data_IF_269983472607
#
_entry.id   IF_269983472607
#
_cell.length_a   1.000
_cell.length_b   1.000
_cell.length_c   1.000
_cell.angle_alpha   90.00
_cell.angle_beta   90.00
_cell.angle_gamma   90.00
#
_symmetry.space_group_name_H-M   'P 1'
#
loop_
_entity.id
_entity.type
_entity.pdbx_description
1 polymer ?
#
# COMPACT_ATOMS: atom_id res chain seq x y z
N UNK A 1 11.53 36.35 -17.01
CA UNK A 1 13.10 35.56 -16.67
C UNK A 1 12.92 34.83 -18.68
N UNK A 2 14.44 35.23 -19.25
CA UNK A 2 14.23 34.77 -20.21
C UNK A 2 14.89 33.57 -19.88
N UNK A 3 14.66 32.50 -22.09
CA UNK A 3 14.99 30.98 -21.95
C UNK A 3 16.54 30.51 -21.55
N UNK A 4 17.24 31.87 -21.49
CA UNK A 4 18.83 32.17 -21.67
C UNK A 4 19.55 31.92 -19.93
N UNK A 5 18.51 32.27 -18.93
CA UNK A 5 18.47 32.38 -17.48
C UNK A 5 19.73 31.35 -16.85
N UNK A 6 20.74 32.04 -16.85
CA UNK A 6 21.73 31.66 -15.86
C UNK A 6 22.00 31.87 -14.58
N UNK A 7 21.44 32.74 -13.57
CA UNK A 7 21.18 32.73 -12.37
C UNK A 7 20.84 31.65 -11.72
N UNK A 8 21.51 30.92 -10.78
CA UNK A 8 20.93 30.12 -10.13
C UNK A 8 19.88 30.64 -9.14
N UNK A 9 18.53 29.87 -8.92
CA UNK A 9 17.85 30.54 -8.20
C UNK A 9 16.95 29.26 -7.62
N UNK A 10 16.76 28.88 -6.13
CA UNK A 10 16.02 28.02 -4.89
C UNK A 10 15.10 26.87 -6.18
N UNK A 11 15.43 25.76 -6.30
CA UNK A 11 14.66 24.65 -6.92
C UNK A 11 13.41 24.55 -6.05
N UNK A 12 12.48 25.26 -6.57
CA UNK A 12 11.11 25.32 -6.17
C UNK A 12 10.02 25.36 -6.78
N UNK A 13 8.73 24.17 -6.60
CA UNK A 13 7.87 24.59 -7.53
C UNK A 13 7.45 26.37 -7.96
N UNK A 14 7.57 26.89 -6.93
CA UNK A 14 7.24 28.68 -7.47
C UNK A 14 8.07 28.87 -8.43
N UNK A 15 9.16 28.80 -8.91
CA UNK A 15 10.19 28.69 -9.70
C UNK A 15 9.41 28.55 -10.94
N UNK A 16 8.90 27.31 -10.97
CA UNK A 16 8.34 26.69 -12.36
C UNK A 16 7.31 27.75 -13.05
N UNK A 17 6.29 27.94 -11.73
CA UNK A 17 5.67 28.80 -12.12
C UNK A 17 5.45 30.05 -12.73
N UNK A 18 6.73 31.11 -12.08
CA UNK A 18 7.47 32.02 -12.38
C UNK A 18 7.54 32.13 -14.39
N UNK A 19 8.51 31.02 -14.39
CA UNK A 19 9.16 30.49 -15.47
C UNK A 19 8.02 30.06 -16.73
N UNK A 20 6.67 30.17 -16.17
CA UNK A 20 6.12 29.61 -17.25
C UNK A 20 6.18 28.61 -17.56
N UNK A 21 6.36 27.54 -17.22
CA UNK A 21 7.14 25.94 -17.40
C UNK A 21 6.04 25.49 -17.92
N UNK A 22 4.78 25.60 -17.51
CA UNK A 22 3.75 24.48 -18.03
C UNK A 22 3.63 24.58 -19.74
N UNK A 23 3.62 26.10 -19.84
CA UNK A 23 3.04 26.68 -21.19
C UNK A 23 4.41 26.56 -22.18
N UNK A 24 5.67 26.49 -21.56
CA UNK A 24 7.02 25.91 -22.28
C UNK A 24 6.75 24.86 -22.38
N UNK A 25 6.80 24.11 -21.34
CA UNK A 25 6.46 22.61 -22.22
C UNK A 25 5.50 21.79 -22.93
N UNK A 26 4.26 22.57 -22.91
CA UNK A 26 2.73 22.24 -23.78
C UNK A 26 3.15 23.17 -25.18
N UNK A 27 4.30 24.18 -25.26
CA UNK A 27 4.03 24.48 -26.57
C UNK A 27 5.62 23.99 -27.46
N UNK A 28 6.37 23.61 -26.69
CA UNK A 28 7.81 22.90 -27.32
C UNK A 28 8.06 22.35 -28.36
N UNK A 29 8.96 23.30 -29.46
CA UNK A 29 8.65 23.11 -30.44
C UNK A 29 9.07 21.57 -30.65
N UNK A 30 8.51 21.11 -31.72
CA UNK A 30 8.83 19.91 -32.02
C UNK A 30 8.35 18.54 -30.58
N UNK A 31 7.84 19.32 -29.85
CA UNK A 31 7.69 18.56 -28.50
C UNK A 31 6.54 16.99 -28.47
N UNK A 32 5.79 17.05 -29.25
CA UNK A 32 5.21 15.95 -30.22
C UNK A 32 5.62 14.60 -30.88
N UNK A 33 6.95 14.89 -30.70
CA UNK A 33 7.93 13.87 -31.98
C UNK A 33 9.15 13.31 -30.79
N UNK A 34 9.18 14.32 -29.46
CA UNK A 34 10.25 14.29 -28.62
C UNK A 34 10.12 13.18 -27.41
N UNK A 35 10.51 12.61 -27.25
CA UNK A 35 10.31 11.98 -26.04
C UNK A 35 11.78 12.41 -24.97
N UNK A 36 11.75 12.37 -23.64
CA UNK A 36 12.42 13.15 -22.65
C UNK A 36 14.03 12.62 -22.77
N UNK A 37 14.79 11.21 -23.54
CA UNK A 37 16.37 11.39 -23.94
C UNK A 37 16.14 11.76 -25.22
N UNK A 38 15.18 12.23 -26.60
CA UNK A 38 15.62 12.97 -27.23
C UNK A 38 15.76 14.45 -26.98
N UNK A 39 14.86 14.42 -26.20
CA UNK A 39 14.36 16.29 -25.33
C UNK A 39 15.91 16.48 -24.35
N UNK A 40 16.70 15.96 -24.06
CA UNK A 40 17.82 15.70 -23.59
C UNK A 40 19.15 15.72 -24.56
N UNK A 41 19.11 14.72 -25.28
CA UNK A 41 19.75 15.41 -26.50
C UNK A 41 19.66 16.56 -27.07
N UNK A 42 18.75 17.08 -27.58
CA UNK A 42 18.10 18.50 -28.77
C UNK A 42 19.21 19.30 -27.64
N UNK A 43 19.09 19.65 -26.81
CA UNK A 43 19.42 20.54 -25.44
C UNK A 43 20.81 20.56 -25.43
N UNK A 44 21.65 19.29 -25.35
CA UNK A 44 22.66 19.26 -25.43
C UNK A 44 23.40 18.54 -24.32
N UNK A 45 22.66 17.32 -23.64
CA UNK A 45 22.41 16.95 -22.62
C UNK A 45 22.79 15.38 -23.34
N UNK A 46 23.68 15.02 -23.61
CA UNK A 46 23.81 13.56 -24.85
C UNK A 46 24.07 12.54 -23.80
N UNK A 47 24.45 12.38 -22.81
CA UNK A 47 25.00 11.83 -21.93
C UNK A 47 23.54 11.24 -20.20
N UNK A 48 22.54 12.29 -20.80
CA UNK A 48 21.03 12.25 -19.97
C UNK A 48 20.70 10.87 -20.24
N UNK A 49 20.88 9.86 -19.39
CA UNK A 49 19.91 8.06 -19.76
C UNK A 49 18.79 8.64 -18.15
N UNK A 50 17.70 8.03 -18.92
CA UNK A 50 16.54 8.32 -17.58
C UNK A 50 16.30 6.52 -18.16
N UNK A 51 15.82 6.38 -16.20
CA UNK A 51 15.27 4.94 -16.65
C UNK A 51 15.58 4.03 -14.76
N UNK A 52 15.04 2.85 -14.75
CA UNK A 52 15.02 2.24 -13.57
C UNK A 52 16.88 1.75 -13.76
N UNK A 53 16.97 2.14 -12.36
CA UNK A 53 18.72 2.61 -12.61
C UNK A 53 19.81 2.94 -12.89
N UNK A 54 19.04 4.20 -13.30
CA UNK A 54 20.01 5.32 -14.13
C UNK A 54 19.83 6.52 -13.27
N UNK A 55 20.93 7.07 -13.43
CA UNK A 55 21.45 8.38 -12.64
C UNK A 55 21.79 9.50 -13.43
N UNK A 56 20.50 10.28 -14.03
CA UNK A 56 20.36 11.60 -15.04
C UNK A 56 21.14 12.60 -14.48
N UNK A 57 22.12 13.14 -14.77
CA UNK A 57 23.01 14.59 -14.55
C UNK A 57 22.66 15.52 -15.59
N UNK A 58 21.98 16.74 -15.36
CA UNK A 58 22.34 17.82 -16.47
C UNK A 58 23.23 17.96 -16.18
N UNK A 59 24.31 18.58 -15.11
CA UNK A 59 25.63 19.36 -15.02
C UNK A 59 24.72 20.83 -14.23
N UNK A 60 25.99 21.54 -14.16
CA UNK A 60 25.27 22.98 -14.09
C UNK A 60 24.70 23.93 -14.83
N UNK A 61 23.58 24.84 -14.45
CA UNK A 61 23.23 25.45 -14.89
C UNK A 61 23.94 26.05 -15.90
N UNK A 62 23.77 26.47 -17.54
CA UNK A 62 24.61 27.04 -18.23
C UNK A 62 25.41 26.17 -18.96
N UNK A 63 25.73 25.01 -18.64
CA UNK A 63 26.95 24.01 -18.56
C UNK A 63 26.52 22.66 -18.96
N UNK A 64 26.20 22.29 -20.30
CA UNK A 64 26.11 23.39 -21.34
C UNK A 64 24.62 23.59 -21.30
N UNK A 65 23.42 22.66 -20.74
CA UNK A 65 22.19 23.33 -21.06
C UNK A 65 21.88 24.49 -20.18
N UNK A 66 20.95 25.26 -20.63
CA UNK A 66 21.18 26.70 -20.62
C UNK A 66 19.14 26.85 -19.95
N UNK A 67 18.82 27.71 -19.18
CA UNK A 67 17.65 28.41 -18.71
C UNK A 67 16.70 27.24 -18.73
N UNK A 68 15.63 27.79 -18.97
CA UNK A 68 14.09 26.57 -19.37
C UNK A 68 14.62 25.09 -19.30
N UNK A 69 15.76 25.23 -19.94
CA UNK A 69 15.78 23.38 -20.34
C UNK A 69 16.83 22.54 -19.33
N UNK A 70 17.71 23.42 -18.68
CA UNK A 70 18.03 23.23 -17.77
C UNK A 70 17.05 22.62 -16.42
N UNK A 71 16.28 23.65 -16.22
CA UNK A 71 15.26 23.17 -14.86
C UNK A 71 14.13 21.96 -15.23
N UNK A 72 13.77 21.74 -16.77
CA UNK A 72 13.61 20.76 -17.44
C UNK A 72 13.87 19.69 -17.02
N UNK A 73 15.37 19.26 -17.19
CA UNK A 73 16.26 18.32 -17.24
C UNK A 73 16.48 18.23 -15.43
N UNK A 74 16.23 18.76 -14.32
CA UNK A 74 16.15 18.38 -13.10
C UNK A 74 15.23 17.72 -12.96
N UNK A 75 14.00 18.41 -12.85
CA UNK A 75 12.58 18.03 -12.83
C UNK A 75 12.49 16.46 -13.14
N UNK A 76 13.14 15.99 -14.57
CA UNK A 76 13.38 14.64 -14.91
C UNK A 76 14.35 14.05 -14.24
N UNK A 77 15.81 14.36 -14.03
CA UNK A 77 16.12 13.96 -12.60
C UNK A 77 15.57 13.50 -11.29
N UNK A 78 14.99 14.32 -10.79
CA UNK A 78 14.67 13.97 -9.42
C UNK A 78 13.03 13.13 -9.57
N UNK A 79 13.01 13.45 -10.60
CA UNK A 79 11.37 11.81 -10.60
C UNK A 79 12.20 10.85 -11.25
N UNK A 80 13.37 10.63 -11.88
CA UNK A 80 14.03 9.48 -12.05
C UNK A 80 14.50 8.81 -10.60
N UNK A 81 14.97 9.62 -9.40
CA UNK A 81 15.19 9.47 -8.41
C UNK A 81 14.19 8.90 -7.89
N UNK A 82 13.04 9.69 -7.80
CA UNK A 82 11.42 9.11 -6.75
C UNK A 82 11.66 7.97 -7.71
N UNK A 83 11.35 7.20 -8.89
CA UNK A 83 10.89 6.23 -9.70
C UNK A 83 11.84 4.91 -9.14
N UNK A 84 12.97 5.05 -9.13
CA UNK A 84 14.02 4.50 -8.53
C UNK A 84 14.01 4.19 -7.12
N UNK A 85 13.79 5.05 -6.39
CA UNK A 85 13.76 4.80 -4.49
C UNK A 85 12.41 4.28 -4.73
N UNK A 86 10.87 4.36 -5.55
CA UNK A 86 10.17 3.58 -5.22
C UNK A 86 10.19 1.76 -5.97
N UNK A 87 11.18 1.77 -6.87
CA UNK A 87 11.15 0.35 -7.32
C UNK A 87 12.08 -0.38 -6.02
N UNK A 88 13.69 0.28 -5.25
CA UNK A 88 13.99 0.05 -4.59
C UNK A 88 13.39 -0.39 -3.36
N UNK A 89 12.61 0.49 -2.98
CA UNK A 89 11.95 0.51 -1.50
C UNK A 89 10.84 -0.63 -1.97
N UNK A 90 9.96 -1.12 -2.72
CA UNK A 90 9.15 -2.02 -3.16
C UNK A 90 9.87 -3.70 -3.16
N UNK A 91 11.36 -3.47 -3.71
CA UNK A 91 11.83 -4.67 -3.79
C UNK A 91 12.52 -4.93 -2.07
N UNK A 92 12.92 -4.17 -0.88
CA UNK A 92 13.24 -3.98 0.45
C UNK A 92 12.46 -4.33 0.99
N UNK A 93 11.01 -4.22 1.16
CA UNK A 93 9.88 -4.10 1.48
C UNK A 93 9.67 -5.69 1.08
N UNK A 94 9.04 -5.98 -0.11
CA UNK A 94 9.14 -7.36 0.17
C UNK A 94 10.03 -8.56 0.60
N UNK A 95 11.28 -7.94 0.43
CA UNK A 95 12.35 -9.32 0.97
C UNK A 95 12.40 -8.70 1.81
N UNK A 96 12.09 -7.88 2.83
CA UNK A 96 12.13 -8.29 4.42
C UNK A 96 10.88 -9.19 4.91
N UNK A 97 9.58 -8.84 4.21
CA UNK A 97 8.48 -9.73 4.91
C UNK A 97 8.74 -11.06 4.21
N UNK A 98 9.63 -11.89 3.07
CA UNK A 98 9.67 -13.05 3.01
C UNK A 98 10.51 -14.00 3.38
N UNK A 99 11.63 -13.57 3.86
CA UNK A 99 12.61 -13.65 4.41
C UNK A 99 12.36 -13.89 6.06
N UNK A 100 11.36 -13.11 6.59
CA UNK A 100 11.53 -13.36 8.76
C UNK A 100 9.56 -13.28 8.68
N UNK A 101 9.44 -11.78 8.57
CA UNK A 101 8.07 -12.01 8.45
C UNK A 101 7.06 -12.61 8.34
N UNK A 102 6.49 -12.94 7.55
CA UNK A 102 5.42 -13.89 7.10
C UNK A 102 5.39 -15.47 7.59
N UNK A 103 6.44 -15.84 6.74
CA UNK A 103 6.77 -17.51 7.22
C UNK A 103 6.66 -17.55 8.91
N UNK A 104 7.46 -16.32 9.68
CA UNK A 104 7.03 -16.14 11.29
C UNK A 104 5.50 -16.04 11.65
N UNK A 105 4.79 -15.26 11.18
CA UNK A 105 3.32 -15.13 11.44
C UNK A 105 2.55 -16.51 11.15
N UNK A 106 3.12 -17.23 9.93
CA UNK A 106 2.46 -18.38 9.94
C UNK A 106 2.51 -19.29 10.60
N UNK A 107 3.68 -19.58 11.71
CA UNK A 107 4.25 -20.63 12.17
C UNK A 107 3.80 -20.04 13.37
N UNK A 108 3.21 -19.31 13.89
CA UNK A 108 3.29 -18.42 15.22
C UNK A 108 1.53 -18.23 15.25
N UNK A 109 1.04 -18.35 14.51
CA UNK A 109 -0.61 -18.16 14.51
C UNK A 109 -1.42 -19.58 13.87
N UNK A 110 -0.70 -20.48 13.29
CA UNK A 110 -1.89 -21.82 12.76
C UNK A 110 -1.82 -22.30 13.61
N UNK A 111 -3.16 -22.84 14.28
CA UNK A 111 -3.80 -23.54 15.44
C UNK A 111 -3.65 -24.65 14.71
N UNK A 112 -3.79 -25.35 13.63
CA UNK A 112 -4.26 -26.66 13.51
C UNK A 112 -3.65 -27.13 11.39
N UNK A 113 -2.80 -27.43 11.59
CA UNK A 113 -2.45 -28.30 10.23
C UNK A 113 -3.34 -28.72 9.18
N UNK A 114 -4.57 -29.67 10.48
CA UNK A 114 -5.69 -31.08 9.45
C UNK A 114 -6.73 -29.98 9.28
N UNK A 115 -7.07 -28.65 9.47
CA UNK A 115 -7.82 -27.97 9.09
C UNK A 115 -7.01 -27.11 7.96
N UNK A 116 -6.35 -27.05 7.60
CA UNK A 116 -5.74 -26.72 6.34
C UNK A 116 -6.33 -26.95 4.94
N UNK A 117 -6.54 -27.97 4.88
CA UNK A 117 -6.99 -28.42 3.42
C UNK A 117 -8.38 -27.58 2.92
N UNK A 118 -9.33 -27.14 4.34
CA UNK A 118 -10.40 -26.70 3.90
C UNK A 118 -10.47 -24.63 4.04
N UNK A 119 -8.89 -24.73 4.21
CA UNK A 119 -8.59 -23.12 4.48
C UNK A 119 -7.74 -22.89 3.08
N UNK A 120 -7.26 -23.90 2.48
CA UNK A 120 -6.41 -23.83 1.07
C UNK A 120 -6.94 -23.05 0.24
N UNK A 121 -8.13 -22.54 0.18
CA UNK A 121 -8.85 -21.66 -0.97
C UNK A 121 -8.69 -20.57 -0.01
N UNK A 122 -9.00 -20.43 1.06
CA UNK A 122 -8.52 -19.11 1.99
C UNK A 122 -7.26 -18.33 1.79
N UNK A 123 -5.91 -19.50 1.95
CA UNK A 123 -4.77 -19.06 1.81
C UNK A 123 -4.44 -18.12 0.30
N UNK A 124 -4.96 -18.97 -0.68
CA UNK A 124 -5.24 -18.09 -1.82
C UNK A 124 -5.94 -16.84 -1.86
N UNK A 125 -7.23 -16.76 -1.57
CA UNK A 125 -7.80 -15.43 -1.35
C UNK A 125 -6.88 -14.56 -0.67
N UNK A 126 -6.09 -15.37 0.02
CA UNK A 126 -4.73 -14.20 0.93
C UNK A 126 -3.70 -13.55 0.01
N UNK A 127 -3.08 -14.45 -0.85
CA UNK A 127 -2.07 -14.14 -2.03
C UNK A 127 -2.68 -13.23 -2.66
N UNK A 128 -3.71 -13.42 -3.19
CA UNK A 128 -4.60 -12.93 -4.28
C UNK A 128 -4.67 -11.49 -3.75
N UNK A 129 -5.19 -11.04 -2.43
CA UNK A 129 -5.71 -10.21 -1.79
C UNK A 129 -4.44 -9.40 -0.99
N UNK A 130 -2.75 -10.18 -1.21
CA UNK A 130 -1.74 -9.35 -0.90
C UNK A 130 -1.29 -8.41 -2.17
N UNK A 131 -1.63 -9.20 -3.18
CA UNK A 131 -0.76 -8.26 -4.58
C UNK A 131 -1.69 -7.67 -5.04
N UNK A 132 -3.13 -7.59 -4.43
CA UNK A 132 -4.26 -6.88 -5.00
C UNK A 132 -4.01 -5.46 -4.65
N UNK A 133 -3.96 -5.59 -2.84
CA UNK A 133 -3.53 -4.51 -2.00
C UNK A 133 -2.54 -3.93 -2.18
N UNK A 134 -1.08 -4.45 -2.47
CA UNK A 134 0.27 -3.73 -2.43
C UNK A 134 0.01 -2.50 -3.48
N UNK A 135 -0.52 -2.50 -4.84
CA UNK A 135 -0.50 -1.87 -5.70
C UNK A 135 -0.65 -0.78 -5.51
N UNK A 136 -2.43 -1.08 -4.77
CA UNK A 136 -2.89 0.04 -3.83
C UNK A 136 -2.21 0.96 -3.53
N UNK A 137 -1.36 0.33 -2.42
CA UNK A 137 -0.44 1.42 -1.58
C UNK A 137 0.66 2.09 -2.67
N UNK A 138 1.18 1.41 -3.28
CA UNK A 138 2.24 1.73 -4.36
C UNK A 138 1.38 3.09 -4.92
N UNK A 139 0.60 2.86 -6.29
CA UNK A 139 0.03 3.44 -6.88
C UNK A 139 -0.68 4.79 -5.80
N UNK A 140 -1.59 4.68 -4.61
CA UNK A 140 -1.68 5.52 -3.47
C UNK A 140 -0.64 6.60 -3.62
N UNK A 141 0.61 6.25 -3.36
CA UNK A 141 1.59 6.71 -3.26
C UNK A 141 2.28 7.92 -4.33
N UNK A 142 1.96 7.40 -5.78
CA UNK A 142 1.90 7.95 -7.17
C UNK A 142 0.89 8.97 -7.60
N UNK A 143 -0.50 8.21 -7.23
CA UNK A 143 -1.44 9.26 -7.79
C UNK A 143 -1.34 11.40 -7.32
N UNK A 144 -0.69 11.58 -6.47
CA UNK A 144 -0.33 13.07 -6.20
C UNK A 144 0.38 13.29 -7.44
N UNK A 145 1.23 12.32 -8.00
CA UNK A 145 2.65 12.96 -9.02
C UNK A 145 2.04 12.93 -10.56
N UNK A 146 1.12 12.16 -10.75
CA UNK A 146 0.50 12.29 -12.05
C UNK A 146 -0.44 12.88 -12.09
N UNK A 147 -0.89 13.48 -11.33
CA UNK A 147 -1.93 14.38 -11.51
C UNK A 147 -3.70 13.45 -11.92
N UNK A 148 -3.52 12.75 -11.18
CA UNK A 148 -5.09 11.67 -10.76
C UNK A 148 -4.52 10.53 -12.56
N UNK A 149 -3.66 10.96 -13.33
CA UNK A 149 -3.86 10.00 -14.50
C UNK A 149 -3.21 8.19 -14.50
N UNK A 150 -2.56 8.06 -13.40
CA UNK A 150 -1.93 7.04 -13.15
C UNK A 150 -3.95 6.23 -12.32
N UNK A 151 -4.44 6.78 -11.76
CA UNK A 151 -5.61 6.21 -11.17
C UNK A 151 -6.81 6.28 -13.15
N UNK A 152 -6.96 7.06 -13.41
CA UNK A 152 -7.56 7.20 -14.44
C UNK A 152 -7.18 5.86 -15.46
N UNK A 153 -5.20 6.57 -16.10
CA UNK A 153 -5.11 5.20 -16.65
C UNK A 153 -4.70 3.62 -15.76
N UNK A 154 -4.80 3.82 -14.65
CA UNK A 154 -4.50 2.90 -13.14
C UNK A 154 -6.03 1.81 -14.03
N UNK A 155 -7.52 2.06 -14.20
CA UNK A 155 -8.03 1.12 -14.03
C UNK A 155 -7.79 0.49 -15.65
N UNK A 156 -7.32 1.01 -16.62
CA UNK A 156 -7.03 0.05 -17.62
C UNK A 156 -5.95 -0.45 -17.27
N UNK A 157 -5.00 0.00 -17.05
CA UNK A 157 -3.46 -0.68 -16.77
C UNK A 157 -3.57 -2.09 -15.39
N UNK A 158 -4.43 -1.22 -14.47
CA UNK A 158 -4.96 -1.84 -13.45
C UNK A 158 -5.81 -3.34 -13.26
N UNK A 159 -6.48 -3.17 -14.33
CA UNK A 159 -7.03 -4.33 -14.97
C UNK A 159 -6.39 -5.54 -15.95
N UNK A 160 -5.30 -4.96 -16.58
CA UNK A 160 -4.51 -5.45 -17.23
C UNK A 160 -3.61 -6.22 -16.51
N UNK A 161 -2.63 -5.19 -15.75
CA UNK A 161 -2.08 -5.57 -14.62
C UNK A 161 -2.61 -6.90 -13.68
N UNK A 162 -3.75 -6.35 -13.06
CA UNK A 162 -4.67 -7.63 -12.00
C UNK A 162 -4.26 -8.89 -13.09
N UNK A 163 -5.23 -9.11 -14.02
CA UNK A 163 -5.40 -10.09 -15.39
C UNK A 163 -3.95 -10.82 -15.39
N UNK A 164 -2.58 -10.23 -15.57
CA UNK A 164 -1.75 -10.93 -15.80
C UNK A 164 -0.80 -11.17 -14.16
N UNK A 165 -0.97 -10.45 -13.34
CA UNK A 165 -1.00 -11.12 -11.98
C UNK A 165 -1.48 -12.29 -11.15
N UNK A 166 -2.81 -12.12 -11.78
CA UNK A 166 -3.27 -13.22 -11.26
C UNK A 166 -3.42 -14.68 -12.33
N UNK A 167 -3.32 -14.44 -13.42
CA UNK A 167 -2.52 -16.04 -14.28
C UNK A 167 -1.32 -16.16 -13.79
N UNK A 168 -0.01 -15.39 -13.51
CA UNK A 168 1.05 -15.30 -13.05
C UNK A 168 0.91 -16.65 -11.50
N UNK A 169 -0.07 -16.23 -10.73
CA UNK A 169 -0.12 -16.37 -9.66
C UNK A 169 -1.01 -17.86 -9.53
N UNK A 170 -2.19 -18.00 -10.22
CA UNK A 170 -2.70 -19.12 -10.49
C UNK A 170 -2.01 -20.09 -10.99
N UNK A 171 -1.16 -19.88 -12.01
CA UNK A 171 0.15 -21.08 -12.52
C UNK A 171 0.91 -20.98 -11.37
N UNK A 172 1.15 -20.51 -10.68
CA UNK A 172 2.35 -20.43 -9.70
C UNK A 172 1.76 -21.24 -8.52
N UNK A 173 0.34 -20.81 -8.41
CA UNK A 173 -0.84 -21.87 -6.82
C UNK A 173 -0.57 -23.22 -7.27
N UNK A 174 -1.33 -23.09 -9.03
CA UNK A 174 -1.66 -24.47 -9.14
C UNK A 174 -0.26 -25.75 -8.83
N UNK A 175 0.59 -24.87 -9.29
CA UNK A 175 1.88 -25.72 -9.00
C UNK A 175 2.13 -26.30 -7.72
N UNK A 176 1.95 -24.82 -7.30
CA UNK A 176 2.20 -25.32 -5.27
C UNK A 176 1.16 -26.32 -4.52
N UNK A 177 -0.41 -26.28 -5.12
CA UNK A 177 -1.10 -27.29 -5.00
C UNK A 177 -0.77 -28.61 -4.78
N UNK A 178 -0.14 -28.81 -5.94
CA UNK A 178 0.32 -30.26 -6.61
C UNK A 178 1.22 -30.31 -5.37
N UNK A 179 2.36 -29.55 -4.98
CA UNK A 179 3.22 -29.48 -3.81
C UNK A 179 2.64 -29.59 -2.66
N UNK A 180 2.16 -28.84 -2.09
CA UNK A 180 1.04 -29.10 -0.61
C UNK A 180 0.32 -30.39 -0.52
N UNK A 181 -0.60 -30.75 -1.40
CA UNK A 181 -1.32 -31.98 -1.78
C UNK A 181 -0.92 -33.33 -0.83
N UNK A 182 0.69 -33.50 -0.50
CA UNK A 182 1.21 -34.07 0.57
C UNK A 182 0.95 -34.21 1.82
N UNK A 183 0.45 -33.31 2.61
CA UNK A 183 0.29 -33.53 3.90
C UNK A 183 1.32 -33.29 4.75
N UNK A 184 2.32 -32.46 4.27
CA UNK A 184 3.43 -32.23 5.15
C UNK A 184 3.80 -30.56 5.29
N UNK A 185 4.73 -30.74 6.05
CA UNK A 185 5.75 -29.32 7.14
C UNK A 185 5.24 -28.41 6.83
N UNK A 186 5.60 -27.30 8.16
CA UNK A 186 5.48 -26.22 8.18
C UNK A 186 6.34 -25.63 7.61
N UNK A 187 7.75 -25.79 6.84
CA UNK A 187 8.87 -25.36 6.06
C UNK A 187 8.09 -25.45 4.71
N UNK A 188 7.30 -26.45 3.67
CA UNK A 188 7.24 -26.42 2.80
C UNK A 188 6.22 -25.42 2.58
N UNK A 189 4.98 -25.13 3.80
CA UNK A 189 4.31 -24.09 3.59
C UNK A 189 4.96 -22.75 3.73
N UNK A 190 5.92 -22.27 4.60
CA UNK A 190 6.51 -21.21 4.42
C UNK A 190 7.62 -20.97 2.78
N UNK A 191 8.00 -22.02 2.44
CA UNK A 191 8.84 -22.06 1.29
C UNK A 191 7.53 -21.38 0.33
N UNK A 192 6.35 -21.99 0.35
CA UNK A 192 5.59 -21.77 -1.04
C UNK A 192 5.30 -20.45 -0.44
N UNK A 193 4.81 -19.77 0.37
CA UNK A 193 4.25 -18.19 1.03
C UNK A 193 5.86 -17.22 0.47
N UNK A 194 6.51 -17.48 0.86
CA UNK A 194 8.00 -16.34 0.62
C UNK A 194 8.35 -17.24 -0.80
N UNK A 195 7.82 -18.15 -1.96
CA UNK A 195 7.72 -18.06 -3.13
C UNK A 195 6.99 -16.87 -3.99
N UNK A 196 5.72 -17.17 -3.38
CA UNK A 196 4.53 -16.11 -3.68
C UNK A 196 4.90 -14.42 -3.40
N UNK A 197 5.47 -14.09 -2.37
CA UNK A 197 6.06 -12.77 -2.26
C UNK A 197 7.15 -12.77 -2.53
N UNK A 198 8.22 -13.65 -3.15
CA UNK A 198 9.39 -13.20 -3.98
C UNK A 198 8.69 -12.92 -5.89
N UNK A 199 7.44 -13.25 -5.93
CA UNK A 199 6.35 -13.23 -7.39
C UNK A 199 6.00 -11.91 -7.57
N UNK A 200 5.44 -11.79 -6.46
CA UNK A 200 5.16 -10.45 -6.28
C UNK A 200 5.50 -9.07 -5.99
N UNK A 201 7.15 -9.31 -5.77
CA UNK A 201 7.87 -8.20 -5.44
C UNK A 201 8.28 -8.48 -7.14
N UNK A 202 8.45 -9.15 -8.20
CA UNK A 202 8.75 -9.16 -9.14
C UNK A 202 7.91 -8.25 -10.08
N UNK A 203 6.28 -8.87 -9.74
CA UNK A 203 5.22 -8.43 -10.48
C UNK A 203 5.08 -6.88 -10.32
N UNK A 204 5.46 -6.39 -8.97
CA UNK A 204 5.34 -4.70 -8.78
C UNK A 204 6.00 -4.10 -9.34
N UNK A 205 7.41 -4.30 -8.89
CA UNK A 205 8.91 -3.79 -9.94
C UNK A 205 8.63 -3.95 -11.37
N UNK A 206 8.43 -5.07 -12.07
CA UNK A 206 7.88 -5.34 -13.08
C UNK A 206 6.94 -3.76 -13.73
N UNK A 207 6.12 -3.70 -12.34
CA UNK A 207 4.66 -2.81 -13.22
C UNK A 207 5.67 -1.28 -12.69
N UNK A 208 6.59 -1.30 -12.05
CA UNK A 208 7.41 0.09 -12.29
C UNK A 208 8.12 0.47 -12.98
N UNK A 209 8.74 -0.44 -13.59
CA UNK A 209 9.55 -0.56 -14.99
C UNK A 209 8.78 -0.51 -16.15
N UNK A 210 7.69 -1.37 -16.30
CA UNK A 210 7.11 -0.83 -17.76
C UNK A 210 6.28 0.65 -17.69
N UNK A 211 5.59 1.00 -16.40
CA UNK A 211 5.14 2.84 -16.29
C UNK A 211 5.99 3.25 -16.38
N UNK A 212 7.24 3.24 -16.19
CA UNK A 212 8.51 4.02 -16.86
C UNK A 212 8.91 4.33 -17.05
N UNK A 213 8.71 3.19 -18.37
CA UNK A 213 9.53 2.91 -19.92
C UNK A 213 7.74 3.82 -20.51
N UNK A 214 6.97 3.42 -20.67
CA UNK A 214 5.97 4.03 -21.01
C UNK A 214 5.93 5.66 -20.80
N UNK A 215 6.04 6.08 -19.57
CA UNK A 215 6.41 7.77 -19.16
C UNK A 215 7.20 8.08 -20.29
N UNK A 216 8.69 7.52 -20.24
CA UNK A 216 9.83 7.69 -21.19
C UNK A 216 9.60 7.74 -22.52
N UNK A 217 9.25 6.95 -23.06
CA UNK A 217 8.44 7.10 -24.70
C UNK A 217 7.30 7.91 -24.69
N UNK A 218 6.73 8.57 -24.08
CA UNK A 218 5.62 9.61 -24.70
C UNK A 218 6.33 10.99 -24.87
N UNK A 219 5.67 11.65 -26.05
CA UNK A 219 5.98 13.21 -26.31
C UNK A 219 5.61 13.71 -25.52
N UNK A 220 6.96 14.90 -24.83
CA UNK A 220 7.04 15.20 -23.58
C UNK A 220 5.80 16.49 -23.67
N UNK A 221 5.19 16.79 -24.54
CA UNK A 221 4.17 18.27 -24.47
C UNK A 221 3.14 17.23 -24.26
N UNK A 222 3.11 15.75 -24.21
CA UNK A 222 1.62 15.27 -23.21
C UNK A 222 1.58 15.11 -22.12
N UNK A 223 0.35 15.36 -21.87
CA UNK A 223 -0.51 14.81 -20.12
C UNK A 223 0.83 13.56 -19.97
N UNK A 224 0.89 12.60 -20.91
CA UNK A 224 0.68 10.92 -20.12
C UNK A 224 2.67 11.18 -20.05
N UNK A 225 3.32 12.56 -20.73
CA UNK A 225 4.66 12.82 -20.95
C UNK A 225 5.12 13.36 -19.73
N UNK A 226 6.55 14.25 -20.04
CA UNK A 226 7.31 15.39 -19.38
C UNK A 226 5.92 16.38 -18.82
N UNK A 227 5.19 16.94 -19.98
CA UNK A 227 4.40 18.02 -19.16
C UNK A 227 3.25 17.68 -18.15
N UNK A 228 2.98 16.35 -18.10
CA UNK A 228 2.08 16.05 -16.95
C UNK A 228 2.80 15.49 -15.93
N UNK A 229 4.11 15.00 -15.67
CA UNK A 229 4.69 14.53 -14.38
C UNK A 229 5.15 15.80 -13.84
N UNK A 230 5.59 16.77 -14.85
CA UNK A 230 6.11 18.05 -14.03
C UNK A 230 5.40 19.02 -13.74
N UNK A 231 3.87 19.23 -14.42
CA UNK A 231 2.98 20.17 -13.91
C UNK A 231 3.08 20.78 -12.75
N UNK A 232 3.08 22.07 -12.52
CA UNK A 232 3.12 22.82 -11.93
C UNK A 232 4.13 22.97 -10.75
N UNK A 233 5.32 22.54 -11.68
CA UNK A 233 6.57 22.05 -10.74
C UNK A 233 6.64 20.76 -9.89
N UNK A 234 6.23 19.81 -10.11
CA UNK A 234 6.11 18.74 -8.86
C UNK A 234 7.52 18.19 -8.25
N UNK A 235 8.36 17.99 -9.52
CA UNK A 235 9.84 17.81 -9.13
C UNK A 235 11.07 18.02 -9.18
N UNK A 236 10.23 19.74 -9.42
CA UNK A 236 11.48 20.45 -9.48
C UNK A 236 12.30 20.71 -8.06
N UNK A 237 11.84 20.36 -6.84
CA UNK A 237 12.12 20.46 -5.48
C UNK A 237 13.35 18.80 -5.07
N UNK A 238 14.41 19.42 -4.72
CA UNK A 238 15.13 17.79 -4.20
C UNK A 238 14.58 17.11 -3.56
N UNK A 239 14.80 15.74 -3.82
CA UNK A 239 13.86 14.86 -2.52
C UNK A 239 14.89 14.77 -1.54
N UNK A 240 14.00 14.62 -0.06
CA UNK A 240 14.53 14.47 1.26
C UNK A 240 15.76 13.74 0.70
N UNK A 241 17.05 13.74 1.63
CA UNK A 241 17.98 12.56 2.03
C UNK A 241 17.71 11.41 2.59
N UNK A 242 16.45 11.63 3.57
CA UNK A 242 16.16 10.47 4.22
C UNK A 242 14.50 9.74 3.68
N UNK A 243 14.14 9.96 2.59
CA UNK A 243 12.57 10.08 1.47
C UNK A 243 12.95 8.36 1.86
N UNK A 244 13.52 7.57 1.32
CA UNK A 244 13.76 6.31 0.98
C UNK A 244 13.85 5.33 2.10
N UNK A 245 14.19 5.98 2.85
CA UNK A 245 14.27 4.92 4.48
C UNK A 245 12.87 5.23 5.49
N UNK A 246 12.36 6.34 5.04
CA UNK A 246 10.92 6.31 5.53
C UNK A 246 9.96 6.09 4.55
N UNK A 247 9.92 5.82 3.02
CA UNK A 247 9.41 4.89 2.35
C UNK A 247 9.59 3.68 2.66
N UNK A 248 10.70 2.95 2.82
CA UNK A 248 10.79 1.69 3.25
C UNK A 248 10.19 1.38 4.64
N UNK A 249 10.08 2.08 5.18
CA UNK A 249 9.37 2.22 6.60
C UNK A 249 8.25 2.17 6.97
N UNK A 250 7.57 2.74 6.14
CA UNK A 250 6.16 2.40 5.76
C UNK A 250 5.64 1.82 4.37
N UNK A 251 6.25 1.59 3.82
CA UNK A 251 5.90 -0.04 2.70
C UNK A 251 5.97 -1.20 3.89
N UNK A 252 7.24 -1.26 4.63
CA UNK A 252 7.51 -2.27 5.44
C UNK A 252 5.95 -2.31 6.70
N UNK A 253 5.92 -1.39 7.30
CA UNK A 253 4.76 -1.17 8.38
C UNK A 253 3.27 -1.57 7.48
N UNK A 254 2.97 -1.13 6.15
CA UNK A 254 1.74 -1.34 5.78
C UNK A 254 1.85 -3.28 5.37
N UNK A 255 2.59 -3.68 4.64
CA UNK A 255 2.85 -4.97 4.56
C UNK A 255 2.72 -5.84 6.04
N UNK A 256 3.53 -5.48 7.04
CA UNK A 256 3.61 -6.30 7.78
C UNK A 256 1.79 -6.54 8.33
N UNK A 257 1.36 -5.17 8.54
CA UNK A 257 0.13 -5.19 9.21
C UNK A 257 -0.97 -5.79 8.04
N UNK A 258 -1.01 -5.20 7.14
CA UNK A 258 -2.26 -6.41 5.80
C UNK A 258 -1.92 -7.67 5.77
N UNK A 259 -0.75 -7.93 6.58
CA UNK A 259 0.06 -9.53 6.50
C UNK A 259 -0.96 -10.27 7.94
N UNK A 260 -0.95 -9.07 8.81
CA UNK A 260 -1.28 -9.74 9.99
C UNK A 260 -3.00 -9.83 10.05
N UNK A 261 -3.34 -8.90 9.71
CA UNK A 261 -5.03 -8.57 9.33
C UNK A 261 -5.48 -9.86 8.69
N UNK A 262 -4.60 -10.33 7.52
CA UNK A 262 -5.32 -11.23 6.69
C UNK A 262 -4.82 -12.88 7.79
N UNK A 263 -3.86 -13.19 8.42
CA UNK A 263 -3.89 -14.04 8.54
C UNK A 263 -5.18 -14.25 9.63
N UNK A 264 -5.48 -13.18 10.40
CA UNK A 264 -6.68 -13.10 11.43
C UNK A 264 -7.75 -13.70 10.45
N UNK A 265 -8.20 -12.47 9.69
CA UNK A 265 -9.33 -13.04 9.00
C UNK A 265 -9.33 -14.42 8.43
N UNK A 266 -8.32 -14.84 7.83
CA UNK A 266 -8.64 -16.42 7.04
C UNK A 266 -8.78 -16.82 8.62
N UNK A 267 -8.89 -17.04 9.99
CA UNK A 267 -9.25 -17.59 10.68
C UNK A 267 -10.93 -17.15 11.26
N UNK A 268 -11.77 -16.08 10.26
CA UNK A 268 -12.59 -15.80 10.27
C UNK A 268 -13.08 -14.45 11.92
N UNK A 269 -11.32 -14.07 11.73
CA UNK A 269 -11.41 -12.86 13.06
C UNK A 269 -11.94 -11.73 12.12
N UNK A 270 -12.92 -11.01 13.59
CA UNK A 270 -13.45 -9.39 12.92
C UNK A 270 -13.29 -8.90 14.77
N UNK A 271 -13.70 -7.52 14.62
CA UNK A 271 -13.42 -6.87 16.02
C UNK A 271 -15.29 -6.91 16.39
N UNK A 272 -15.17 -7.03 17.47
CA UNK A 272 -16.29 -6.65 18.34
C UNK A 272 -16.85 -5.52 19.37
N UNK A 273 -17.03 -4.58 19.00
CA UNK A 273 -17.02 -3.33 20.11
C UNK A 273 -18.13 -3.46 21.04
N UNK A 274 -18.19 -2.78 22.01
CA UNK A 274 -19.08 -2.91 22.64
C UNK A 274 -20.32 -4.25 23.46
N UNK A 275 -19.31 -5.03 23.34
CA UNK A 275 -19.62 -6.12 23.56
C UNK A 275 -19.78 -6.54 24.97
N UNK A 276 -18.62 -6.28 25.69
CA UNK A 276 -18.95 -5.94 27.29
C UNK A 276 -17.93 -4.65 27.62
N UNK A 277 -18.12 -4.72 29.02
CA UNK A 277 -18.00 -3.15 29.83
C UNK A 277 -16.13 -3.22 30.15
N UNK A 278 -15.81 -2.40 30.47
CA UNK A 278 -14.65 -1.77 30.56
C UNK A 278 -13.83 -2.24 32.15
N UNK A 279 -14.66 -3.27 32.53
CA UNK A 279 -14.23 -3.56 33.87
C UNK A 279 -13.89 -4.53 34.35
N UNK A 280 -12.83 -5.42 33.83
CA UNK A 280 -12.07 -6.15 33.58
C UNK A 280 -11.15 -5.99 34.25
N UNK A 281 -9.64 -7.04 34.57
CA UNK A 281 -8.79 -6.87 34.80
C UNK A 281 -7.36 -6.84 34.27
N UNK A 282 -7.40 -6.49 33.09
CA UNK A 282 -6.71 -6.10 32.11
C UNK A 282 -6.51 -4.58 32.16
N UNK A 283 -5.24 -3.77 31.27
CA UNK A 283 -5.02 -2.89 30.86
C UNK A 283 -6.57 -1.59 30.87
N UNK A 284 -6.61 -0.77 31.20
CA UNK A 284 -8.38 0.56 31.13
C UNK A 284 -9.19 -0.42 31.31
N UNK A 285 -9.32 -1.53 31.90
CA UNK A 285 -10.70 -2.41 32.39
C UNK A 285 -10.81 -3.44 30.84
N UNK A 286 -9.74 -3.54 30.11
CA UNK A 286 -10.32 -4.77 28.99
C UNK A 286 -10.09 -6.14 29.95
N UNK A 287 -9.67 -7.57 28.67
CA UNK A 287 -9.09 -8.58 29.06
C UNK A 287 -7.90 -8.85 29.55
N UNK A 288 -7.45 -9.20 30.76
CA UNK A 288 -6.03 -9.82 30.81
C UNK A 288 -6.00 -11.62 30.66
N UNK A 289 -6.33 -12.08 29.16
CA UNK A 289 -5.61 -12.85 29.16
C UNK A 289 -4.91 -13.54 28.35
N UNK A 290 -3.88 -14.04 28.08
CA UNK A 290 -2.95 -14.25 26.87
C UNK A 290 -3.36 -14.82 25.55
N UNK A 291 -4.03 -14.99 25.72
CA UNK A 291 -5.25 -15.70 24.51
C UNK A 291 -6.22 -14.31 23.77
N UNK A 292 -6.18 -13.39 24.49
CA UNK A 292 -7.50 -12.28 24.00
C UNK A 292 -6.76 -11.00 23.74
N UNK A 293 -6.92 -10.36 22.14
CA UNK A 293 -6.83 -9.51 21.96
C UNK A 293 -8.02 -8.57 22.34
N UNK A 294 -7.84 -7.98 23.43
CA UNK A 294 -8.74 -6.70 24.08
C UNK A 294 -8.30 -5.21 24.04
N UNK A 295 -9.12 -4.57 24.20
CA UNK A 295 -8.57 -2.95 24.78
C UNK A 295 -9.97 -2.18 24.76
N UNK A 296 -9.84 -1.21 25.82
CA UNK A 296 -10.95 -0.25 25.66
C UNK A 296 -10.35 0.88 25.73
N UNK A 297 -11.27 1.83 24.33
CA UNK A 297 -11.10 3.16 24.22
C UNK A 297 -11.01 3.72 25.20
N UNK A 298 -10.31 5.14 24.99
CA UNK A 298 -10.88 6.50 25.58
C UNK A 298 -12.32 6.47 26.20
N UNK A 299 -13.03 6.15 24.96
CA UNK A 299 -14.90 6.03 24.75
C UNK A 299 -15.33 5.44 25.76
N UNK A 300 -14.50 4.50 26.94
CA UNK A 300 -14.86 3.78 27.74
C UNK A 300 -15.79 2.74 27.48
N UNK A 301 -15.19 2.31 25.39
CA UNK A 301 -16.21 1.26 24.90
C UNK A 301 -14.89 0.10 24.46
N UNK A 302 -15.25 -1.46 24.65
CA UNK A 302 -14.05 -2.64 24.76
C UNK A 302 -14.44 -2.82 23.54
N UNK A 303 -13.43 -2.81 22.36
CA UNK A 303 -12.88 -3.53 21.28
C UNK A 303 -12.21 -5.22 21.55
N UNK A 304 -12.85 -6.12 21.17
CA UNK A 304 -12.22 -7.73 21.11
C UNK A 304 -12.17 -8.16 19.60
N UNK A 305 -11.39 -8.48 19.71
CA UNK A 305 -10.42 -9.35 18.54
C UNK A 305 -11.51 -10.92 18.37
N UNK A 306 -12.18 -11.07 18.29
CA UNK A 306 -12.63 -12.75 18.13
C UNK A 306 -12.77 -13.21 16.53
N UNK A 307 -13.05 -14.94 17.19
CA UNK A 307 -13.43 -15.69 15.30
C UNK A 307 -15.03 -16.11 15.47
N UNK A 308 -15.46 -15.59 14.49
CA UNK A 308 -16.38 -16.57 14.28
C UNK A 308 -16.57 -17.75 14.44
N UNK A 309 -17.53 -18.91 14.83
CA UNK A 309 -16.92 -20.13 14.41
C UNK A 309 -17.04 -20.75 13.20
N UNK A 310 -16.79 -22.12 12.85
CA UNK A 310 -17.01 -22.75 11.97
C UNK A 310 -18.63 -22.89 11.12
N UNK A 311 -19.26 -22.83 12.57
CA UNK A 311 -20.86 -23.29 12.08
C UNK A 311 -21.04 -21.50 12.09
N UNK A 312 -20.64 -20.64 12.03
CA UNK A 312 -21.61 -19.64 12.24
C UNK A 312 -22.35 -18.86 13.58
N UNK A 313 -23.00 -19.77 14.15
CA UNK A 313 -23.62 -19.69 15.30
C UNK A 313 -22.93 -18.79 16.18
N UNK A 314 -21.43 -18.31 16.86
CA UNK A 314 -20.59 -18.15 17.99
C UNK A 314 -19.90 -17.82 17.34
N UNK A 315 -19.04 -16.97 18.42
CA UNK A 315 -17.87 -16.73 18.08
C UNK A 315 -16.62 -16.80 19.34
N UNK A 316 -15.65 -17.22 19.29
CA UNK A 316 -14.56 -17.34 20.29
C UNK A 316 -13.51 -16.70 20.52
N UNK A 317 -13.37 -16.02 21.66
CA UNK A 317 -12.55 -14.86 21.81
C UNK A 317 -11.00 -15.14 21.82
N UNK A 318 -10.68 -16.22 21.57
CA UNK A 318 -9.45 -16.86 21.87
C UNK A 318 -8.81 -16.25 20.44
N UNK A 319 -7.46 -16.12 20.06
CA UNK A 319 -7.24 -15.91 19.41
C UNK A 319 -5.36 -16.87 19.63
N UNK A 320 -5.07 -18.26 18.81
CA UNK A 320 -3.74 -18.73 19.30
C UNK A 320 -2.58 -17.81 18.85
N UNK A 321 -1.56 -17.68 20.39
CA UNK A 321 -0.56 -17.00 20.40
C UNK A 321 -1.15 -15.37 20.11
N UNK A 322 -1.88 -14.91 20.86
CA UNK A 322 -2.28 -13.44 20.45
C UNK A 322 -1.02 -12.43 21.15
N UNK A 323 -0.45 -13.36 22.61
CA UNK A 323 0.48 -12.55 23.20
C UNK A 323 1.64 -12.14 22.08
N UNK A 324 1.77 -12.78 21.14
CA UNK A 324 2.97 -12.85 20.10
C UNK A 324 2.51 -11.36 19.21
N UNK A 325 1.87 -11.17 19.04
CA UNK A 325 1.28 -9.87 18.62
C UNK A 325 1.47 -8.54 19.05
N UNK A 326 2.01 -8.55 20.42
CA UNK A 326 2.55 -7.51 21.12
C UNK A 326 3.97 -7.72 21.38
N UNK A 327 4.21 -8.63 21.98
CA UNK A 327 5.78 -9.19 22.08
C UNK A 327 6.68 -9.60 21.19
N UNK A 328 6.44 -9.50 19.93
CA UNK A 328 7.27 -10.36 19.31
C UNK A 328 6.59 -9.22 17.72
N UNK A 329 5.62 -8.64 17.48
CA UNK A 329 5.69 -8.21 16.26
C UNK A 329 5.27 -6.84 16.93
N UNK A 330 5.21 -6.38 17.89
CA UNK A 330 5.18 -4.90 18.58
C UNK A 330 3.85 -4.02 18.26
N UNK A 331 2.46 -4.73 17.99
CA UNK A 331 1.63 -4.27 17.90
C UNK A 331 0.71 -4.45 18.91
N UNK A 332 0.29 -3.34 19.73
CA UNK A 332 -0.41 -3.07 20.64
C UNK A 332 -1.79 -3.81 20.14
N UNK A 333 -3.06 -4.16 21.51
CA UNK A 333 -4.48 -4.28 20.98
C UNK A 333 -5.39 -2.79 20.60
N UNK A 334 -4.79 -1.97 21.24
CA UNK A 334 -5.35 -0.79 21.26
C UNK A 334 -4.81 -0.37 19.90
N UNK A 335 -3.81 -0.42 19.27
CA UNK A 335 -3.33 0.10 18.21
C UNK A 335 -3.75 -0.92 16.99
N UNK A 336 -4.02 -1.57 17.26
CA UNK A 336 -4.73 -2.84 15.99
C UNK A 336 -6.28 -2.28 15.84
N UNK A 337 -7.08 -2.30 16.85
CA UNK A 337 -8.34 -2.19 17.07
C UNK A 337 -8.75 -1.06 16.33
N UNK A 338 -7.94 0.21 17.18
CA UNK A 338 -8.25 1.51 16.47
C UNK A 338 -7.84 1.45 15.46
N UNK A 339 -6.82 1.17 14.71
CA UNK A 339 -6.88 1.35 13.03
C UNK A 339 -7.64 0.69 12.09
N UNK A 340 -8.47 -0.57 12.69
CA UNK A 340 -9.27 -1.25 12.14
C UNK A 340 -10.69 -0.40 12.28
N UNK A 341 -11.07 0.59 13.15
CA UNK A 341 -12.72 1.10 13.63
C UNK A 341 -12.08 2.44 12.55
N UNK A 342 -11.04 3.33 12.85
CA UNK A 342 -10.90 4.41 12.16
C UNK A 342 -10.75 4.09 10.76
N UNK A 343 -10.12 3.13 10.03
CA UNK A 343 -10.42 2.81 8.68
C UNK A 343 -12.56 2.57 8.17
N UNK A 344 -12.88 1.49 9.07
CA UNK A 344 -14.28 1.65 8.58
C UNK A 344 -15.20 2.46 8.83
N UNK A 345 -15.09 3.60 9.82
CA UNK A 345 -15.91 5.12 9.85
C UNK A 345 -15.40 5.72 8.55
N UNK A 346 -14.15 5.47 8.07
CA UNK A 346 -13.97 7.03 7.23
C UNK A 346 -13.86 6.27 6.33
N UNK A 347 -14.35 5.07 5.81
CA UNK A 347 -14.32 4.27 3.91
C UNK A 347 -15.07 3.12 3.84
N UNK A 348 -16.18 3.07 5.49
CA UNK A 348 -16.52 1.83 4.98
C UNK A 348 -15.98 0.38 5.18
N UNK A 349 -17.19 -0.88 5.08
CA UNK A 349 -16.32 -2.88 5.54
C UNK A 349 -15.48 -2.73 4.40
N UNK A 350 -14.50 -3.01 4.27
CA UNK A 350 -13.82 -3.24 3.41
C UNK A 350 -13.62 -2.22 1.72
N UNK A 351 -14.12 -1.44 1.91
CA UNK A 351 -13.83 -0.25 0.82
C UNK A 351 -12.78 0.52 0.50
N UNK A 352 -11.93 0.54 1.07
CA UNK A 352 -10.94 1.35 0.69
C UNK A 352 -10.16 1.29 -0.74
N UNK A 353 -10.72 2.65 -1.42
CA UNK A 353 -10.42 3.07 -2.75
C UNK A 353 -9.11 4.16 -2.44
N UNK A 354 -8.15 3.65 -2.81
CA UNK A 354 -6.75 3.89 -2.84
C UNK A 354 -6.61 5.84 -3.70
N UNK A 355 -7.22 5.42 -4.77
CA UNK A 355 -7.24 6.56 -5.52
C UNK A 355 -8.28 7.48 -5.68
N UNK A 356 -9.51 7.40 -4.68
CA UNK A 356 -10.10 8.65 -4.28
C UNK A 356 -9.79 8.86 -3.26
N UNK A 357 -9.12 8.67 -2.36
CA UNK A 357 -8.77 9.35 -1.13
C UNK A 357 -7.44 10.40 -1.20
N UNK A 358 -7.29 11.07 -2.68
CA UNK A 358 -5.83 12.13 -2.66
C UNK A 358 -6.10 13.22 -3.14
N UNK A 359 -5.69 14.36 -2.36
CA UNK A 359 -5.51 15.18 -2.91
C UNK A 359 -4.41 15.87 -3.75
N UNK A 360 -4.29 16.12 -4.88
CA UNK A 360 -3.29 16.64 -5.77
C UNK A 360 -1.97 17.53 -4.78
N UNK A 361 -1.35 16.84 -4.15
CA UNK A 361 0.31 17.44 -3.42
C UNK A 361 1.05 17.19 -4.25
N UNK A 362 1.36 17.79 -4.79
CA UNK A 362 2.91 18.46 -5.90
C UNK A 362 4.19 18.77 -4.71
N UNK A 363 4.35 18.29 -3.48
CA UNK A 363 5.64 18.22 -2.65
C UNK A 363 6.04 16.85 -2.25
N UNK A 364 7.35 16.22 -2.09
CA UNK A 364 7.94 15.49 -1.34
C UNK A 364 7.46 15.10 -0.02
N UNK A 365 7.80 16.53 1.04
CA UNK A 365 7.30 15.93 2.05
C UNK A 365 5.73 15.42 2.12
N UNK A 366 5.04 16.34 1.35
CA UNK A 366 3.27 15.86 1.36
C UNK A 366 3.15 14.87 1.05
N UNK A 367 3.84 14.29 0.36
CA UNK A 367 3.75 12.75 -0.52
C UNK A 367 3.98 11.53 1.20
N UNK A 368 5.38 12.04 1.79
CA UNK A 368 5.25 11.07 2.74
C UNK A 368 4.26 11.45 4.15
N UNK A 369 3.68 12.87 3.99
CA UNK A 369 2.74 12.72 5.38
C UNK A 369 1.26 12.13 4.25
N UNK A 370 1.20 11.76 2.58
CA UNK A 370 -0.33 11.40 2.09
C UNK A 370 -0.03 9.84 2.40
N UNK A 371 1.45 9.40 2.42
CA UNK A 371 1.56 7.86 2.20
C UNK A 371 1.05 7.57 3.81
N UNK A 372 0.83 8.41 4.95
CA UNK A 372 0.57 8.09 5.94
C UNK A 372 -0.99 8.24 6.42
N UNK A 373 -1.71 8.73 5.38
CA UNK A 373 -3.01 8.68 5.39
C UNK A 373 -4.10 7.47 5.63
N UNK A 374 -3.05 6.66 4.47
CA UNK A 374 -3.74 5.30 4.67
C UNK A 374 -3.17 4.54 5.23
N UNK A 375 -2.38 4.44 6.85
CA UNK A 375 -2.26 3.78 7.70
C UNK A 375 -3.73 3.61 8.79
N UNK A 376 -4.84 3.96 8.37
CA UNK A 376 -5.86 3.66 9.21
C UNK A 376 -6.23 2.49 8.85
N UNK A 377 -5.87 2.29 7.69
CA UNK A 377 -6.37 1.13 6.83
C UNK A 377 -5.26 -0.54 6.94
N UNK A 378 -4.36 0.38 6.77
CA UNK A 378 -3.14 -0.96 6.69
C UNK A 378 -3.62 -2.13 7.31
N UNK A 379 -3.98 -1.91 8.87
CA UNK A 379 -4.82 -3.11 9.66
C UNK A 379 -6.44 -3.21 9.29
N UNK A 380 -6.97 -4.38 8.75
CA UNK A 380 -8.32 -3.90 8.31
C UNK A 380 -8.78 -5.04 8.33
N UNK A 381 -9.40 -5.34 9.82
CA UNK A 381 -10.52 -6.48 10.16
C UNK A 381 -11.70 -5.39 10.17
N UNK A 382 -13.18 -6.39 9.79
CA UNK A 382 -14.23 -5.92 9.86
C UNK A 382 -15.05 -5.53 11.37
N UNK A 383 -15.62 -4.29 11.82
CA UNK A 383 -15.58 -3.93 12.89
C UNK A 383 -17.21 -4.23 12.80
N UNK A 384 -17.67 -5.07 14.18
CA UNK A 384 -19.43 -5.05 14.70
C UNK A 384 -19.43 -4.27 15.52
N UNK A 385 -19.91 -3.11 15.14
CA UNK A 385 -20.54 -1.69 15.96
C UNK A 385 -21.63 -2.08 17.08
N UNK A 386 -22.06 -3.04 18.29
CA UNK A 386 -22.75 -3.07 18.78
C UNK A 386 -23.19 -2.01 19.52
N UNK A 387 -22.49 -0.61 19.54
CA UNK A 387 -23.05 0.81 20.19
C UNK A 387 -24.45 1.25 19.58
N UNK A 388 -24.76 0.51 18.25
CA UNK A 388 -25.62 0.84 17.12
C UNK A 388 -26.61 0.96 17.87
N UNK A 389 -28.06 1.46 17.96
CA UNK A 389 -29.09 1.62 18.28
C UNK A 389 -29.93 0.19 18.12
N UNK A 390 -29.84 0.45 16.82
CA UNK A 390 -30.15 -1.36 15.91
C UNK A 390 -29.72 -2.57 16.53
N UNK A 391 -28.56 -2.56 16.66
CA UNK A 391 -28.13 -3.81 16.78
C UNK A 391 -27.83 -3.67 18.09
N UNK A 392 -28.07 -3.14 18.75
CA UNK A 392 -28.74 -3.03 20.29
C UNK A 392 -29.86 -3.64 20.69
N UNK A 393 -31.02 -3.36 19.94
CA UNK A 393 -32.01 -4.31 20.06
C UNK A 393 -32.15 -5.43 19.13
N UNK A 394 -31.23 -5.55 18.61
CA UNK A 394 -31.13 -7.35 18.45
C UNK A 394 -30.77 -7.79 19.57
N UNK A 395 -29.58 -7.56 20.07
CA UNK A 395 -28.97 -8.19 20.99
C UNK A 395 -29.98 -8.24 22.63
N UNK A 396 -31.18 -7.67 22.44
CA UNK A 396 -32.15 -7.97 23.92
C UNK A 396 -32.77 -9.63 23.17
N UNK A 397 -32.64 -9.84 22.11
CA UNK A 397 -33.12 -10.67 21.94
C UNK A 397 -32.47 -12.25 21.99
N UNK A 398 -32.75 -12.80 23.22
CA UNK A 398 -31.42 -13.82 23.24
C UNK A 398 -31.16 -15.04 22.24
N UNK A 399 -32.06 -15.43 21.07
CA UNK A 399 -32.43 -16.05 20.53
C UNK A 399 -31.09 -16.01 19.31
N UNK A 400 -30.73 -15.04 19.16
CA UNK A 400 -29.49 -14.00 18.16
C UNK A 400 -28.47 -14.35 18.78
N UNK A 401 -26.75 -14.74 18.22
CA UNK A 401 -25.92 -15.09 18.56
C UNK A 401 -25.04 -13.33 17.92
N UNK A 402 -24.02 -12.91 18.65
CA UNK A 402 -23.29 -11.98 18.48
C UNK A 402 -22.82 -11.47 16.59
N UNK A 403 -22.24 -13.14 16.70
CA UNK A 403 -22.46 -13.80 14.78
C UNK A 403 -22.93 -13.37 14.40
N UNK A 404 -24.30 -14.01 14.38
CA UNK A 404 -25.59 -13.76 13.67
C UNK A 404 -25.68 -12.30 13.70
N UNK A 405 -25.67 -11.63 14.59
CA UNK A 405 -26.13 -9.76 15.01
C UNK A 405 -25.35 -9.27 13.45
N UNK A 406 -23.66 -9.65 13.55
CA UNK A 406 -23.15 -8.91 12.99
C UNK A 406 -23.12 -9.33 11.46
N UNK A 407 -23.36 -10.64 11.41
CA UNK A 407 -23.43 -10.90 9.91
C UNK A 407 -24.79 -10.57 9.00
N UNK A 408 -26.23 -10.56 9.60
CA UNK A 408 -26.85 -10.53 9.28
C UNK A 408 -27.80 -9.07 9.58
N UNK A 409 -27.51 -8.33 10.48
CA UNK A 409 -28.04 -6.82 10.70
C UNK A 409 -26.52 -5.52 10.23
N UNK A 410 -25.48 -6.17 10.73
CA UNK A 410 -24.46 -5.58 10.88
C UNK A 410 -23.48 -5.20 9.15
N UNK A 411 -24.36 -6.27 8.44
CA UNK A 411 -23.92 -6.36 7.02
C UNK A 411 -22.42 -6.85 7.36
N UNK A 412 -21.81 -7.59 7.76
CA UNK A 412 -20.38 -7.95 8.25
C UNK A 412 -20.41 -9.53 7.32
N UNK A 413 -19.22 -9.27 6.62
CA UNK A 413 -18.72 -10.72 5.55
C UNK A 413 -18.17 -11.78 6.74
N UNK A 414 -18.20 -12.25 7.60
CA UNK A 414 -17.54 -13.13 8.44
C UNK A 414 -18.24 -14.38 8.79
#
# INVERSE_FOLDING_TARGET
LDKDHCEKVPLKPQIWNQLNMNSYLDNYPGGHQLNMMDFAATVGATDFYVGIGEHPNPGQLCQPVRGKDWYTLIAIQNWNAYVNCLYDSAGYAFGALSVGVVPGMLIDFEQDPTRFYSRTATYIGLAATWITSFPGVILSSWGPYTGGMFCSIGDIAWNYLMGVMYLSISAAFINSILIVGSGEDRFKRSAVIARMLTESQRAVQSTISNLTQNILRNPINQVSGLAGINRDGSFLSEMPSNFQSKLQAELELALKLKSLAKFLRVQNAFIVRGSDTCTQSGANGAFDLSETISYCGDDNIMMNIVRAEINGTRYDSTIYNAHLIESKYGYSPGFLTTLAWDCQKTHGVFEYDSCSAHNNSTNPEAMLNELKKPRDCYFNLPVCDLTRPDLQARRKNKSLSITQICRLFGGLPI
#
